data_IF_163284298742
#
_entry.id   IF_163284298742
#
_cell.length_a   1.000
_cell.length_b   1.000
_cell.length_c   1.000
_cell.angle_alpha   90.00
_cell.angle_beta   90.00
_cell.angle_gamma   90.00
#
_symmetry.space_group_name_H-M   'P 1'
#
loop_
_entity.id
_entity.type
_entity.pdbx_description
1 polymer ?
#
# COMPACT_ATOMS: atom_id res chain seq x y z
N UNK A 1 3.35 10.18 -15.84
CA UNK A 1 4.20 9.61 -15.18
C UNK A 1 4.76 10.74 -13.99
N UNK A 2 4.00 11.26 -13.59
CA UNK A 2 4.43 12.61 -12.67
C UNK A 2 5.01 12.04 -11.06
N UNK A 3 4.69 10.88 -10.25
CA UNK A 3 4.50 10.38 -9.09
C UNK A 3 6.28 9.45 -9.23
N UNK A 4 6.69 8.82 -10.56
CA UNK A 4 7.84 8.54 -10.37
C UNK A 4 8.52 9.31 -10.30
N UNK A 5 8.69 10.23 -11.53
CA UNK A 5 9.34 11.48 -11.65
C UNK A 5 9.99 12.47 -10.89
N UNK A 6 8.52 12.54 -9.51
CA UNK A 6 8.93 13.36 -8.53
C UNK A 6 9.62 12.44 -6.89
N UNK A 7 9.84 11.30 -6.74
CA UNK A 7 10.12 10.12 -6.67
C UNK A 7 11.66 10.39 -6.73
N UNK A 8 12.01 10.64 -7.89
CA UNK A 8 13.24 9.90 -8.23
C UNK A 8 14.41 11.99 -8.12
N UNK A 9 13.58 12.83 -7.84
CA UNK A 9 13.72 14.13 -7.10
C UNK A 9 13.88 14.05 -5.54
N UNK A 10 13.34 13.07 -5.09
CA UNK A 10 13.01 13.01 -3.90
C UNK A 10 14.02 12.04 -3.04
N UNK A 11 15.06 12.73 -1.82
CA UNK A 11 15.92 12.14 -1.21
C UNK A 11 15.18 10.59 -0.21
N UNK A 12 14.58 9.60 -1.13
CA UNK A 12 13.45 8.77 -0.33
C UNK A 12 13.55 7.35 -1.46
N UNK A 13 13.88 6.09 -0.86
CA UNK A 13 13.96 5.00 -1.65
C UNK A 13 12.26 5.10 -1.93
N UNK A 14 12.28 4.76 -3.20
CA UNK A 14 10.96 4.58 -3.67
C UNK A 14 11.15 3.29 -4.83
N UNK A 15 10.46 2.31 -4.60
CA UNK A 15 10.35 0.98 -5.86
C UNK A 15 9.26 0.78 -6.28
N UNK A 16 8.80 1.71 -7.44
CA UNK A 16 7.54 0.93 -8.11
C UNK A 16 7.51 -0.51 -8.62
N UNK A 17 7.12 -1.62 -8.30
CA UNK A 17 6.97 -3.17 -8.46
C UNK A 17 6.47 -3.00 -9.84
N UNK A 18 5.33 -2.35 -10.08
CA UNK A 18 4.26 -2.24 -11.20
C UNK A 18 3.02 -3.13 -11.21
N UNK A 19 2.52 -4.55 -11.49
CA UNK A 19 1.77 -5.48 -11.56
C UNK A 19 2.41 -6.82 -11.17
N UNK A 20 1.57 -6.87 -9.62
CA UNK A 20 2.35 -8.08 -9.50
C UNK A 20 1.27 -9.16 -9.26
N UNK A 21 1.83 -10.67 -9.49
CA UNK A 21 0.86 -11.73 -8.98
C UNK A 21 0.41 -11.35 -7.08
N UNK A 22 -0.85 -12.37 -7.16
CA UNK A 22 -1.33 -12.07 -5.68
C UNK A 22 0.25 -12.40 -4.45
N UNK A 23 0.24 -13.70 -4.80
CA UNK A 23 1.04 -14.31 -3.97
C UNK A 23 2.54 -13.51 -3.42
N UNK A 24 2.89 -12.36 -4.97
CA UNK A 24 4.36 -12.07 -4.43
C UNK A 24 3.54 -10.39 -3.60
N UNK A 25 2.34 -9.71 -4.41
CA UNK A 25 2.12 -8.41 -3.55
C UNK A 25 1.92 -9.14 -1.91
N UNK A 26 1.31 -10.44 -1.70
CA UNK A 26 1.49 -10.84 -0.20
C UNK A 26 2.59 -11.03 0.74
N UNK A 27 3.94 -11.26 -0.07
CA UNK A 27 5.01 -11.40 0.50
C UNK A 27 5.44 -9.98 0.73
N UNK A 28 5.32 -9.26 -0.04
CA UNK A 28 5.85 -7.94 -0.10
C UNK A 28 5.19 -7.18 1.29
N UNK A 29 3.51 -7.76 1.42
CA UNK A 29 3.12 -6.91 2.58
C UNK A 29 3.44 -7.28 3.59
N UNK A 30 3.34 -8.63 3.96
CA UNK A 30 4.00 -9.60 5.41
C UNK A 30 5.42 -8.95 5.96
N UNK A 31 6.08 -8.40 4.80
CA UNK A 31 7.32 -8.13 4.86
C UNK A 31 7.30 -6.37 4.92
N UNK A 32 6.45 -5.90 4.75
CA UNK A 32 6.26 -4.17 5.10
C UNK A 32 6.08 -3.67 6.89
N UNK A 33 6.93 -2.58 7.31
CA UNK A 33 6.44 -2.08 8.21
C UNK A 33 5.13 -2.00 8.64
N UNK A 34 4.70 -0.99 7.64
CA UNK A 34 3.41 -0.39 7.62
C UNK A 34 2.63 -0.44 6.03
N UNK A 35 1.64 -1.09 6.13
CA UNK A 35 0.55 -0.19 4.74
C UNK A 35 0.18 1.56 5.00
N UNK A 36 0.56 1.59 3.52
CA UNK A 36 -0.34 3.38 3.68
C UNK A 36 -1.36 3.20 3.11
N UNK A 37 -2.51 3.82 3.44
CA UNK A 37 -3.71 3.39 2.38
C UNK A 37 -3.94 4.73 2.45
N UNK A 38 -4.24 5.55 1.56
CA UNK A 38 -4.02 7.46 1.41
C UNK A 38 -5.69 7.56 0.23
N UNK A 39 -6.14 6.45 0.51
CA UNK A 39 -7.58 6.58 -0.49
C UNK A 39 -8.92 7.65 -0.09
N UNK A 40 -9.02 8.30 -0.78
CA UNK A 40 -10.25 9.73 -0.56
C UNK A 40 -11.17 9.10 -0.99
N UNK A 41 -11.37 8.34 -1.99
CA UNK A 41 -13.02 7.57 -2.01
C UNK A 41 -13.30 7.15 -1.20
N UNK A 42 -15.00 6.97 -1.24
CA UNK A 42 -16.22 5.86 -0.01
C UNK A 42 -15.70 4.25 -1.33
N UNK A 43 -14.78 3.79 -0.23
CA UNK A 43 -14.59 2.38 -0.30
C UNK A 43 -15.59 1.50 0.10
N UNK A 44 -16.21 0.40 -0.70
CA UNK A 44 -16.27 -0.61 0.24
C UNK A 44 -15.12 -1.46 0.50
N UNK A 45 -15.82 -2.68 2.20
CA UNK A 45 -14.59 -3.40 2.68
C UNK A 45 -13.41 -3.69 1.85
N UNK A 46 -12.23 -2.80 2.06
CA UNK A 46 -11.32 -3.04 1.73
C UNK A 46 -10.42 -4.11 1.68
N UNK A 47 -9.94 -4.71 0.68
CA UNK A 47 -9.45 -6.58 1.00
C UNK A 47 -8.33 -6.37 1.66
N UNK A 48 -7.35 -5.47 1.25
CA UNK A 48 -5.91 -5.09 1.46
C UNK A 48 -5.81 -4.94 2.81
N UNK A 49 -6.97 -3.90 3.36
CA UNK A 49 -6.70 -3.82 4.81
C UNK A 49 -6.85 -4.80 6.05
N UNK A 50 -7.67 -5.89 5.54
CA UNK A 50 -8.08 -7.13 6.12
C UNK A 50 -6.53 -8.25 5.72
N UNK A 51 -5.95 -8.24 4.51
CA UNK A 51 -4.88 -9.05 4.05
C UNK A 51 -3.66 -8.44 5.25
N UNK A 52 -3.89 -6.96 5.48
CA UNK A 52 -2.60 -6.58 6.33
C UNK A 52 -3.02 -6.72 7.41
N UNK A 53 -4.26 -6.67 7.92
CA UNK A 53 -4.34 -7.12 9.57
C UNK A 53 -4.18 -8.29 9.86
N UNK A 54 -4.37 -9.71 8.84
CA UNK A 54 -4.29 -11.10 9.13
C UNK A 54 -2.83 -11.19 9.26
N UNK A 55 -2.07 -10.62 8.29
CA UNK A 55 -0.54 -10.77 8.01
C UNK A 55 0.26 -9.97 9.20
N UNK A 56 -0.56 -9.30 9.84
CA UNK A 56 0.18 -8.74 11.39
C UNK A 56 0.75 -7.04 10.99
N UNK A 57 0.65 -6.95 9.84
CA UNK A 57 0.79 -5.71 9.74
C UNK A 57 0.12 -4.14 9.85
N UNK A 58 0.63 -3.32 10.50
CA UNK A 58 -0.01 -2.16 11.04
C UNK A 58 0.00 -1.43 9.62
N UNK A 59 -1.55 -0.63 10.35
CA UNK A 59 -2.30 0.50 8.61
C UNK A 59 -2.44 1.78 8.90
N UNK A 60 -1.55 2.50 8.12
CA UNK A 60 -2.29 3.72 8.50
C UNK A 60 -3.23 4.33 7.10
N UNK A 61 -4.36 4.56 7.30
CA UNK A 61 -5.26 4.81 6.78
C UNK A 61 -6.16 6.13 6.85
N UNK A 62 -6.56 6.44 5.68
CA UNK A 62 -7.69 7.72 5.51
C UNK A 62 -8.74 7.19 6.32
N UNK A 63 -9.77 8.31 7.03
CA UNK A 63 -10.96 8.18 7.79
C UNK A 63 -12.20 8.16 6.27
N UNK A 64 -11.63 7.62 5.96
CA UNK A 64 -12.89 7.50 4.53
C UNK A 64 -13.63 6.21 4.60
N UNK A 65 -13.69 5.84 5.67
CA UNK A 65 -15.00 4.62 5.82
C UNK A 65 -14.68 3.26 4.66
N UNK A 66 -15.32 2.18 5.36
CA UNK A 66 -15.07 0.57 4.74
C UNK A 66 -16.32 -0.26 5.10
#
# INVERSE_FOLDING_TARGET
>A
MEVAAEAARSNVDVRFQGWLPRVEALRWLKHASVLIFPSHGPESLSRVLLEAAVLGVPTAAMDTGG
#
